data_IF_426339828454
#
_entry.id   IF_426339828454
#
_cell.length_a   1.000
_cell.length_b   1.000
_cell.length_c   1.000
_cell.angle_alpha   90.00
_cell.angle_beta   90.00
_cell.angle_gamma   90.00
#
_symmetry.space_group_name_H-M   'P 1'
#
loop_
_entity.id
_entity.type
_entity.pdbx_description
1 polymer ?
#
# COMPACT_ATOMS: atom_id res chain seq x y z
N UNK A 1 35.36 -33.34 14.56
CA UNK A 1 34.29 -32.33 14.79
C UNK A 1 33.46 -32.95 13.32
N UNK A 2 32.45 -33.61 13.89
CA UNK A 2 31.88 -34.27 12.77
C UNK A 2 30.40 -32.84 12.68
N UNK A 3 30.38 -32.51 11.39
CA UNK A 3 29.51 -31.41 11.42
C UNK A 3 27.91 -31.84 11.35
N UNK A 4 26.95 -31.29 11.77
CA UNK A 4 25.57 -31.30 12.40
C UNK A 4 25.18 -31.92 11.15
N UNK A 5 25.65 -30.76 10.21
CA UNK A 5 24.65 -31.25 8.82
C UNK A 5 24.91 -32.68 8.73
N UNK A 6 26.13 -33.18 8.49
CA UNK A 6 26.10 -34.76 8.41
C UNK A 6 24.95 -35.87 9.26
N UNK A 7 24.79 -35.44 10.67
CA UNK A 7 24.17 -35.80 11.25
C UNK A 7 22.51 -35.78 10.63
N UNK A 8 22.45 -34.84 10.07
CA UNK A 8 21.20 -34.17 9.57
C UNK A 8 20.28 -35.34 8.82
N UNK A 9 21.22 -35.74 7.79
CA UNK A 9 20.74 -36.29 6.69
C UNK A 9 20.21 -37.32 6.45
N UNK A 10 20.50 -38.19 7.65
CA UNK A 10 20.04 -39.73 8.09
C UNK A 10 18.68 -39.68 9.45
N UNK A 11 18.22 -37.82 9.57
CA UNK A 11 17.10 -37.88 9.97
C UNK A 11 15.40 -37.63 8.84
N UNK A 12 14.96 -38.18 9.56
CA UNK A 12 13.65 -38.14 8.88
C UNK A 12 13.04 -37.18 8.23
N UNK A 13 12.84 -36.68 6.83
CA UNK A 13 12.32 -35.58 6.61
C UNK A 13 11.50 -34.49 7.33
N UNK A 14 12.22 -33.25 6.95
CA UNK A 14 11.32 -32.03 7.65
C UNK A 14 11.43 -31.08 6.73
N UNK A 15 10.57 -30.02 6.11
CA UNK A 15 10.88 -29.20 5.42
C UNK A 15 9.53 -27.89 6.22
N UNK A 16 10.38 -26.75 6.55
CA UNK A 16 9.34 -25.57 6.60
C UNK A 16 8.96 -24.55 5.34
N UNK A 17 7.99 -24.17 5.33
CA UNK A 17 7.26 -23.48 4.14
C UNK A 17 7.52 -22.38 4.37
N UNK A 18 8.60 -21.27 4.50
CA UNK A 18 8.93 -20.10 3.95
C UNK A 18 8.46 -18.81 3.40
N UNK A 19 8.02 -19.15 1.83
CA UNK A 19 7.52 -18.78 1.04
C UNK A 19 6.54 -19.40 -0.08
N UNK A 20 5.78 -18.54 -0.99
CA UNK A 20 4.94 -18.93 -2.04
C UNK A 20 5.34 -18.90 -2.83
N UNK A 21 5.03 -19.17 -4.23
CA UNK A 21 5.03 -19.24 -5.43
C UNK A 21 3.67 -19.70 -6.15
N UNK A 22 3.49 -19.05 -7.34
CA UNK A 22 2.30 -19.46 -8.37
C UNK A 22 2.88 -20.03 -9.57
N UNK A 23 2.36 -20.71 -10.40
CA UNK A 23 2.37 -20.71 -11.58
C UNK A 23 0.88 -21.19 -12.32
N UNK A 24 0.30 -20.91 -13.25
CA UNK A 24 -0.47 -20.45 -14.15
C UNK A 24 -0.94 -22.22 -14.48
N UNK A 25 0.13 -23.14 -14.77
CA UNK A 25 -0.13 -24.26 -15.08
C UNK A 25 -0.33 -25.38 -14.11
N UNK A 26 0.60 -24.90 -12.52
CA UNK A 26 0.93 -25.82 -11.42
C UNK A 26 0.21 -25.54 -10.45
N UNK A 27 -0.25 -24.48 -10.44
CA UNK A 27 -0.84 -23.61 -8.99
C UNK A 27 0.44 -23.36 -8.15
N UNK A 28 -0.26 -23.77 -6.97
CA UNK A 28 0.53 -22.83 -5.77
C UNK A 28 1.82 -24.14 -5.75
N UNK A 29 3.05 -23.19 -5.19
CA UNK A 29 4.00 -23.88 -5.08
C UNK A 29 4.47 -23.74 -3.89
N UNK A 30 4.46 -24.61 -2.41
CA UNK A 30 5.33 -24.18 -1.43
C UNK A 30 7.07 -24.28 -1.65
N UNK A 31 7.52 -22.82 -1.35
CA UNK A 31 8.90 -22.97 -1.17
C UNK A 31 9.44 -23.08 0.08
N UNK A 32 10.04 -23.59 0.55
CA UNK A 32 11.02 -23.91 1.87
C UNK A 32 12.38 -24.51 1.76
N UNK A 33 12.74 -24.69 3.32
CA UNK A 33 14.19 -25.35 3.30
C UNK A 33 14.04 -26.99 3.84
N UNK A 34 15.07 -27.62 3.25
CA UNK A 34 14.74 -29.22 3.86
C UNK A 34 15.98 -28.75 4.75
N UNK A 35 15.27 -28.85 6.54
CA UNK A 35 15.98 -28.67 7.77
C UNK A 35 16.54 -30.65 8.23
N UNK A 36 15.67 -31.08 8.05
CA UNK A 36 16.26 -32.31 8.00
C UNK A 36 15.72 -33.62 6.79
N UNK A 37 16.76 -34.62 6.98
CA UNK A 37 16.55 -35.88 5.92
C UNK A 37 16.90 -35.18 4.41
N UNK A 38 15.65 -36.34 3.55
CA UNK A 38 16.14 -35.78 2.61
C UNK A 38 14.57 -36.46 1.99
N UNK A 39 14.15 -35.03 0.62
CA UNK A 39 12.77 -35.05 0.08
C UNK A 39 13.07 -36.29 -1.49
N UNK A 40 12.22 -36.73 -1.87
CA UNK A 40 12.15 -37.17 -3.11
C UNK A 40 10.80 -36.93 -4.11
N UNK A 41 10.66 -36.65 -5.39
CA UNK A 41 10.12 -36.57 -5.99
C UNK A 41 8.67 -37.83 -6.09
N UNK A 42 7.15 -37.62 -5.84
CA UNK A 42 6.57 -38.98 -5.68
C UNK A 42 6.40 -39.20 -4.42
N UNK A 43 7.29 -38.90 -3.14
CA UNK A 43 7.17 -39.21 -1.79
C UNK A 43 6.00 -38.68 -1.42
N UNK A 44 5.17 -39.67 -0.62
CA UNK A 44 3.90 -39.05 0.62
C UNK A 44 4.50 -38.61 1.46
N UNK A 45 4.22 -37.48 1.93
CA UNK A 45 4.22 -36.21 3.11
C UNK A 45 3.26 -36.15 3.73
N UNK A 46 3.08 -35.74 5.39
CA UNK A 46 2.11 -35.46 6.05
C UNK A 46 2.31 -33.50 6.04
N UNK A 47 1.81 -32.75 5.70
CA UNK A 47 1.56 -31.38 5.97
C UNK A 47 1.27 -31.42 7.20
N UNK A 48 1.34 -30.66 8.10
CA UNK A 48 0.99 -29.99 9.32
C UNK A 48 0.34 -28.27 9.03
N UNK A 49 -0.30 -28.17 9.06
CA UNK A 49 -1.17 -27.16 9.59
C UNK A 49 -0.96 -26.19 10.37
N UNK A 50 -0.91 -25.02 9.97
CA UNK A 50 -1.26 -23.82 11.55
C UNK A 50 -2.30 -24.08 12.27
N UNK A 51 -3.42 -24.29 11.81
CA UNK A 51 -4.66 -25.17 12.68
C UNK A 51 -4.48 -25.90 13.75
N UNK A 52 -3.05 -26.82 13.32
CA UNK A 52 -2.87 -28.04 14.17
C UNK A 52 -3.46 -29.36 13.24
N UNK A 53 -3.70 -29.37 12.12
CA UNK A 53 -4.80 -30.37 11.23
C UNK A 53 -3.36 -30.72 10.59
N UNK A 54 -4.14 -32.13 10.21
CA UNK A 54 -2.36 -32.96 9.59
C UNK A 54 -3.70 -33.78 8.04
N UNK A 55 -2.68 -33.28 6.89
CA UNK A 55 -2.84 -33.71 5.28
C UNK A 55 -2.15 -34.61 5.23
N UNK A 56 -2.27 -35.56 4.40
CA UNK A 56 -1.47 -36.62 3.66
C UNK A 56 -1.42 -36.13 2.22
N UNK A 57 -0.17 -35.92 1.61
CA UNK A 57 -0.11 -35.31 0.22
C UNK A 57 1.04 -35.97 -0.18
N UNK A 58 1.47 -35.44 -1.14
CA UNK A 58 2.04 -35.93 -2.09
C UNK A 58 3.08 -35.27 -3.27
N UNK A 59 4.52 -35.02 -3.33
CA UNK A 59 5.53 -34.20 -3.74
C UNK A 59 5.11 -34.83 -5.02
N UNK A 60 4.29 -33.94 -6.17
CA UNK A 60 4.37 -34.31 -7.27
C UNK A 60 5.33 -34.11 -8.28
N UNK A 61 6.24 -32.67 -7.63
CA UNK A 61 7.36 -31.83 -8.25
C UNK A 61 8.04 -31.55 -7.55
N UNK A 62 9.56 -31.81 -7.50
CA UNK A 62 10.36 -31.30 -6.59
C UNK A 62 11.62 -30.16 -7.59
N UNK A 63 11.92 -28.73 -7.17
CA UNK A 63 12.60 -28.14 -8.18
C UNK A 63 13.35 -27.49 -6.92
N UNK A 64 14.66 -27.21 -7.54
CA UNK A 64 15.54 -26.02 -6.77
C UNK A 64 15.89 -25.25 -7.54
N UNK A 65 16.57 -23.93 -7.03
CA UNK A 65 16.85 -22.85 -7.89
C UNK A 65 18.34 -23.44 -7.85
N UNK A 66 18.60 -22.76 -8.92
CA UNK A 66 20.02 -23.12 -9.75
C UNK A 66 19.92 -21.09 -11.00
N UNK A 67 20.60 -20.28 -9.77
CA UNK A 67 20.49 -18.91 -9.94
C UNK A 67 19.06 -18.74 -9.70
N UNK A 68 18.74 -17.75 -11.05
CA UNK A 68 17.21 -17.43 -11.14
C UNK A 68 16.46 -18.03 -11.41
N UNK A 69 16.74 -19.50 -11.89
CA UNK A 69 15.60 -20.57 -12.78
C UNK A 69 15.46 -21.91 -11.59
N UNK A 70 14.22 -22.33 -11.54
CA UNK A 70 13.63 -23.62 -11.01
C UNK A 70 13.99 -24.26 -11.87
N UNK A 71 14.79 -25.81 -11.36
CA UNK A 71 14.90 -26.99 -12.25
C UNK A 71 14.57 -28.19 -11.62
N UNK A 72 14.07 -28.55 -11.85
CA UNK A 72 13.19 -30.05 -11.80
C UNK A 72 14.30 -31.31 -11.07
N UNK A 73 14.24 -31.67 -10.21
CA UNK A 73 15.26 -32.28 -9.28
C UNK A 73 14.85 -33.48 -8.73
N UNK A 74 14.95 -34.87 -8.53
CA UNK A 74 14.52 -36.34 -8.26
C UNK A 74 14.82 -36.37 -6.54
N UNK A 75 15.54 -35.63 -6.03
CA UNK A 75 15.59 -35.43 -4.57
C UNK A 75 16.36 -34.39 -4.10
N UNK A 76 16.03 -33.76 -3.33
CA UNK A 76 16.95 -32.82 -2.10
C UNK A 76 17.44 -32.95 -1.01
N UNK A 77 18.05 -32.71 -0.30
CA UNK A 77 18.59 -33.30 0.80
C UNK A 77 18.71 -31.97 2.37
N UNK A 78 18.89 -32.41 3.43
CA UNK A 78 19.00 -31.58 4.48
C UNK A 78 20.27 -30.20 3.92
N UNK A 79 19.65 -29.14 3.88
CA UNK A 79 20.09 -27.65 3.80
C UNK A 79 20.08 -26.81 2.37
N UNK A 80 19.00 -27.72 1.66
CA UNK A 80 18.48 -27.27 0.58
C UNK A 80 17.25 -26.46 0.62
N UNK A 81 17.57 -25.26 -0.48
CA UNK A 81 15.88 -24.55 -0.26
C UNK A 81 15.48 -25.39 -2.00
N UNK A 82 13.95 -25.65 -1.35
CA UNK A 82 13.33 -26.33 -2.71
C UNK A 82 11.97 -26.21 -2.75
N UNK A 83 11.70 -26.19 -3.75
CA UNK A 83 10.23 -25.60 -4.36
C UNK A 83 9.32 -27.03 -4.39
N UNK A 84 8.04 -27.01 -3.84
CA UNK A 84 7.59 -28.14 -4.06
C UNK A 84 5.73 -27.93 -4.65
N UNK A 85 5.74 -28.68 -5.57
CA UNK A 85 4.23 -28.30 -6.18
C UNK A 85 3.32 -29.93 -5.47
N UNK A 86 1.88 -30.04 -5.95
CA UNK A 86 1.02 -30.56 -6.01
C UNK A 86 0.41 -31.00 -4.52
N UNK A 87 0.29 -29.53 -3.94
CA UNK A 87 -0.04 -29.23 -2.50
C UNK A 87 -0.80 -28.24 -2.60
N UNK A 88 -2.35 -27.93 -2.66
CA UNK A 88 -3.60 -27.26 -3.29
C UNK A 88 -3.88 -25.85 -2.23
N UNK A 89 -3.66 -26.30 -0.74
CA UNK A 89 -3.59 -25.52 0.18
C UNK A 89 -2.42 -25.33 0.89
N UNK A 90 -1.52 -24.95 0.66
CA UNK A 90 -0.25 -24.84 1.41
C UNK A 90 0.29 -23.27 1.79
N UNK A 91 0.27 -23.62 3.15
CA UNK A 91 0.56 -22.43 3.72
C UNK A 91 1.84 -21.99 3.94
N UNK A 92 2.47 -20.45 4.10
CA UNK A 92 3.66 -20.00 5.22
C UNK A 92 3.42 -20.39 6.29
N UNK A 93 4.89 -21.18 7.08
CA UNK A 93 4.71 -21.50 8.45
C UNK A 93 3.83 -23.13 8.38
N UNK A 94 3.92 -23.63 7.54
CA UNK A 94 3.66 -24.92 7.98
C UNK A 94 4.38 -25.95 7.52
N UNK A 95 4.87 -27.12 8.01
CA UNK A 95 5.70 -27.96 8.13
C UNK A 95 5.88 -29.41 7.50
N UNK A 96 6.26 -30.06 6.13
CA UNK A 96 6.13 -30.89 5.64
C UNK A 96 7.13 -31.98 6.74
N UNK A 97 6.38 -33.01 6.83
CA UNK A 97 7.00 -34.29 7.67
C UNK A 97 7.38 -35.23 6.92
N UNK A 98 7.65 -36.42 7.37
CA UNK A 98 7.77 -37.91 7.34
C UNK A 98 6.64 -38.46 7.65
N UNK A 99 6.07 -39.15 6.80
CA UNK A 99 4.50 -39.95 7.64
C UNK A 99 4.97 -40.57 8.91
N UNK A 100 6.19 -41.20 8.89
CA UNK A 100 6.49 -41.91 10.03
C UNK A 100 7.11 -41.05 11.38
N UNK A 101 7.29 -40.13 10.95
CA UNK A 101 7.68 -38.91 12.29
C UNK A 101 7.32 -37.58 12.04
N UNK A 102 6.07 -37.48 13.00
CA UNK A 102 5.67 -36.26 12.28
C UNK A 102 5.89 -35.13 13.50
N UNK A 103 6.54 -33.85 12.92
CA UNK A 103 7.49 -33.38 14.33
C UNK A 103 6.81 -32.11 13.69
N UNK A 104 6.25 -31.17 13.60
CA UNK A 104 6.02 -30.09 13.34
C UNK A 104 6.96 -28.74 13.87
N UNK A 105 7.19 -27.87 13.28
CA UNK A 105 8.06 -26.67 14.22
C UNK A 105 7.79 -25.84 14.66
N UNK A 106 8.08 -24.94 15.19
CA UNK A 106 7.13 -23.78 15.71
C UNK A 106 6.44 -22.68 14.33
N UNK A 107 5.41 -22.49 14.26
CA UNK A 107 4.27 -22.15 13.31
C UNK A 107 4.71 -20.54 13.59
N UNK A 108 5.28 -20.13 12.16
CA UNK A 108 5.53 -18.50 11.72
C UNK A 108 4.45 -17.84 12.10
N UNK A 109 3.81 -17.30 12.74
CA UNK A 109 2.61 -16.52 12.45
C UNK A 109 2.84 -15.11 11.77
N UNK A 110 2.34 -15.08 10.81
CA UNK A 110 1.79 -13.83 9.83
C UNK A 110 0.77 -12.78 10.36
N UNK A 111 1.57 -11.56 10.59
CA UNK A 111 0.50 -10.25 11.14
C UNK A 111 -0.63 -10.53 9.92
N UNK A 112 -1.59 -10.22 10.47
CA UNK A 112 -3.09 -10.22 10.02
C UNK A 112 -2.82 -8.71 9.47
N UNK A 113 -3.61 -8.37 7.90
CA UNK A 113 -3.54 -7.06 7.59
C UNK A 113 -4.39 -6.08 8.46
N UNK A 114 -3.89 -4.48 8.31
CA UNK A 114 -4.46 -3.71 8.83
C UNK A 114 -4.99 -2.21 8.37
N UNK A 115 -4.73 -2.59 7.00
CA UNK A 115 -5.00 -1.50 6.67
C UNK A 115 -5.85 -1.81 5.33
N UNK A 116 -7.18 -1.54 5.13
CA UNK A 116 -7.32 -1.78 3.69
C UNK A 116 -8.47 -0.24 2.82
N UNK A 117 -8.42 -0.48 1.06
CA UNK A 117 -8.87 0.74 0.71
C UNK A 117 -9.34 -0.33 -0.96
N UNK A 118 -10.22 0.49 -1.33
CA UNK A 118 -11.10 0.21 -2.46
C UNK A 118 -10.40 0.09 -3.81
N UNK A 119 -9.62 -0.98 -4.50
CA UNK A 119 -9.71 -0.28 -5.82
C UNK A 119 -10.63 -0.56 -7.05
N UNK A 120 -10.93 0.30 -7.61
CA UNK A 120 -12.29 0.24 -8.23
C UNK A 120 -11.92 0.67 -10.42
N UNK A 121 -12.75 0.15 -10.48
CA UNK A 121 -12.71 0.57 -12.43
C UNK A 121 -12.59 1.87 -12.16
N UNK A 122 -11.81 2.38 -13.30
CA UNK A 122 -11.72 4.24 -13.36
C UNK A 122 -12.98 4.30 -14.66
N UNK A 123 -13.98 5.17 -13.99
CA UNK A 123 -14.94 6.02 -14.53
C UNK A 123 -14.77 7.31 -15.04
N UNK A 124 -13.37 7.68 -14.88
CA UNK A 124 -13.15 9.34 -15.11
C UNK A 124 -13.31 9.45 -16.55
N UNK A 125 -13.50 10.65 -17.06
CA UNK A 125 -13.23 11.24 -18.51
C UNK A 125 -12.44 10.69 -19.20
N UNK A 126 -11.61 10.60 -19.06
CA UNK A 126 -10.20 9.89 -19.31
C UNK A 126 -10.08 8.38 -19.01
N UNK A 127 -11.02 7.89 -18.96
CA UNK A 127 -10.69 6.05 -18.62
C UNK A 127 -10.15 5.73 -19.61
N UNK A 128 -9.15 4.72 -20.18
CA UNK A 128 -8.80 3.81 -21.67
C UNK A 128 -7.93 4.99 -22.28
N UNK A 129 -7.40 5.94 -21.36
CA UNK A 129 -6.70 6.17 -22.67
C UNK A 129 -5.57 5.87 -22.81
N UNK A 130 -5.12 5.38 -21.30
CA UNK A 130 -3.33 4.85 -20.91
C UNK A 130 -3.16 4.01 -20.68
N UNK A 131 -4.26 2.86 -20.10
CA UNK A 131 -4.15 1.77 -19.85
C UNK A 131 -4.82 0.70 -20.58
N UNK A 132 -4.20 -0.18 -20.76
CA UNK A 132 -3.93 -1.67 -21.54
C UNK A 132 -5.22 -2.61 -20.82
N UNK A 133 -5.14 -2.80 -19.16
CA UNK A 133 -6.34 -3.36 -18.77
C UNK A 133 -6.56 -2.52 -17.86
N UNK A 134 -8.25 -1.87 -18.00
CA UNK A 134 -9.18 -1.03 -17.89
C UNK A 134 -10.20 -1.82 -17.35
N UNK A 135 -10.97 -3.18 -17.63
CA UNK A 135 -12.00 -3.62 -17.44
C UNK A 135 -11.85 -4.22 -15.99
N UNK A 136 -13.51 -4.19 -14.95
CA UNK A 136 -13.02 -5.23 -13.68
C UNK A 136 -12.47 -6.26 -13.36
N UNK A 137 -12.90 -6.95 -15.18
CA UNK A 137 -12.15 -8.72 -15.06
C UNK A 137 -10.67 -8.52 -14.87
N UNK A 138 -9.90 -7.77 -15.64
CA UNK A 138 -8.38 -7.45 -15.77
C UNK A 138 -8.58 -7.28 -14.04
N UNK A 139 -8.92 -6.55 -13.34
CA UNK A 139 -8.35 -5.82 -12.15
C UNK A 139 -8.35 -6.73 -11.02
N UNK A 140 -9.74 -7.67 -11.12
CA UNK A 140 -9.82 -8.77 -10.39
C UNK A 140 -9.25 -9.49 -10.47
N UNK A 141 -8.59 -10.44 -11.60
CA UNK A 141 -7.98 -11.53 -11.65
C UNK A 141 -6.66 -11.39 -11.53
N UNK A 142 -5.85 -10.10 -11.79
CA UNK A 142 -4.61 -9.44 -11.01
C UNK A 142 -4.71 -9.53 -10.07
N UNK A 143 -6.04 -8.81 -8.81
CA UNK A 143 -5.62 -8.89 -7.76
C UNK A 143 -5.84 -10.04 -6.63
N UNK A 144 -6.40 -11.22 -7.43
CA UNK A 144 -6.62 -12.37 -6.67
C UNK A 144 -5.16 -13.05 -6.71
N UNK A 145 -4.52 -13.14 -8.22
CA UNK A 145 -3.21 -13.67 -8.93
C UNK A 145 -2.55 -13.06 -7.31
N UNK A 146 -2.42 -12.08 -7.42
CA UNK A 146 -2.22 -11.73 -5.82
C UNK A 146 -1.72 -12.34 -4.64
N UNK A 147 -3.00 -12.77 -3.98
CA UNK A 147 -3.51 -13.11 -3.07
C UNK A 147 -2.67 -14.73 -3.15
N UNK A 148 -2.63 -15.51 -4.32
CA UNK A 148 -1.55 -16.78 -4.40
C UNK A 148 -0.37 -16.73 -3.69
N UNK A 149 0.62 -15.69 -3.74
CA UNK A 149 1.75 -15.24 -3.39
C UNK A 149 1.81 -14.68 -2.03
N UNK A 150 1.03 -13.62 -1.97
CA UNK A 150 0.99 -12.99 -0.93
C UNK A 150 0.08 -13.13 0.22
N UNK A 151 0.46 -13.77 1.14
CA UNK A 151 -0.58 -14.17 2.34
C UNK A 151 -0.59 -13.31 3.18
N UNK A 152 -0.50 -12.09 3.10
CA UNK A 152 -0.43 -10.94 4.48
C UNK A 152 -1.18 -10.07 3.64
N UNK A 153 -1.91 -10.38 2.23
CA UNK A 153 -2.80 -9.96 1.48
C UNK A 153 -4.22 -9.84 1.31
N UNK A 154 -5.66 -9.47 1.63
CA UNK A 154 -6.90 -10.31 1.60
C UNK A 154 -7.05 -9.09 0.39
N UNK A 155 -8.08 -10.06 -0.74
CA UNK A 155 -8.96 -9.26 -1.70
C UNK A 155 -10.19 -9.71 -1.68
N UNK A 156 -11.33 -8.97 -1.15
CA UNK A 156 -12.94 -8.97 -0.98
C UNK A 156 -13.58 -8.33 -2.12
N UNK A 157 -14.54 -9.22 -2.88
CA UNK A 157 -15.41 -8.54 -3.36
C UNK A 157 -16.27 -8.08 -2.61
N UNK A 158 -16.99 -6.59 -3.02
CA UNK A 158 -17.96 -5.67 -2.74
C UNK A 158 -19.44 -6.15 -3.30
N UNK A 159 -20.62 -5.56 -2.74
CA UNK A 159 -21.74 -5.45 -3.48
C UNK A 159 -21.65 -4.73 -4.73
N UNK A 160 -20.67 -3.91 -5.41
CA UNK A 160 -20.04 -2.91 -6.56
C UNK A 160 -19.53 -4.23 -7.25
N UNK A 161 -19.86 -5.04 -8.49
CA UNK A 161 -19.25 -5.81 -9.65
C UNK A 161 -17.61 -4.95 -9.82
N UNK A 162 -17.62 -3.34 -9.63
CA UNK A 162 -16.16 -2.69 -10.15
C UNK A 162 -15.32 -2.25 -9.42
N UNK A 163 -15.94 -2.80 -8.19
CA UNK A 163 -15.44 -2.47 -6.81
C UNK A 163 -14.44 -3.37 -5.19
N UNK A 164 -13.08 -3.80 -5.47
CA UNK A 164 -12.94 -4.75 -4.88
C UNK A 164 -11.79 -3.78 -3.98
N UNK A 165 -12.19 -4.60 -2.23
CA UNK A 165 -11.81 -3.97 -1.09
C UNK A 165 -10.24 -4.98 -0.86
N UNK A 166 -8.99 -4.74 -0.65
CA UNK A 166 -7.58 -4.97 -0.58
C UNK A 166 -7.28 -4.33 0.76
N UNK A 167 -6.99 -5.40 1.31
CA UNK A 167 -6.69 -5.67 2.85
C UNK A 167 -5.04 -5.70 2.54
N UNK A 168 -4.06 -5.18 3.35
CA UNK A 168 -2.73 -5.36 3.46
C UNK A 168 -1.92 -4.87 4.88
N UNK A 169 -0.59 -5.12 5.10
CA UNK A 169 -0.34 -4.85 6.31
C UNK A 169 0.36 -3.71 7.06
N UNK A 170 0.08 -2.57 5.40
CA UNK A 170 0.29 -1.49 5.81
C UNK A 170 0.41 -0.48 4.49
N UNK A 171 0.85 1.02 4.83
CA UNK A 171 0.12 1.52 3.40
C UNK A 171 1.05 1.54 2.30
N UNK A 172 2.58 1.05 2.62
CA UNK A 172 3.34 0.39 1.46
C UNK A 172 2.98 -0.64 1.48
N UNK A 173 2.60 -1.59 1.86
CA UNK A 173 2.24 -2.79 1.02
C UNK A 173 1.50 -2.50 -0.45
N UNK A 174 0.55 -1.27 0.21
CA UNK A 174 -0.52 -1.13 -0.79
C UNK A 174 -0.05 -0.60 -2.09
N UNK A 175 1.13 0.41 -1.88
CA UNK A 175 1.33 1.30 -2.60
C UNK A 175 2.76 0.80 -3.63
N UNK A 176 3.36 -0.26 -3.28
CA UNK A 176 3.93 -1.40 -3.77
C UNK A 176 2.95 -2.19 -4.92
N UNK A 177 1.71 -2.62 -4.78
CA UNK A 177 1.29 -2.99 -5.32
C UNK A 177 0.23 -2.13 -6.46
N UNK A 178 -0.14 -1.10 -6.23
CA UNK A 178 -0.46 -0.02 -7.17
C UNK A 178 0.66 0.40 -7.86
N UNK A 179 1.79 0.72 -7.69
CA UNK A 179 2.82 0.53 -8.64
C UNK A 179 3.37 -0.27 -9.47
N UNK A 180 3.13 -1.69 -8.74
CA UNK A 180 3.31 -3.28 -9.38
C UNK A 180 2.13 -3.03 -10.57
N UNK A 181 1.09 -3.06 -10.08
CA UNK A 181 -0.20 -3.11 -11.64
C UNK A 181 0.02 -1.78 -12.40
N UNK A 182 0.13 -0.64 -12.14
CA UNK A 182 0.07 0.47 -13.20
C UNK A 182 1.96 0.25 -14.18
N UNK A 183 2.98 -0.56 -13.57
CA UNK A 183 3.91 -0.59 -14.31
C UNK A 183 3.65 -1.74 -15.39
N UNK A 184 2.21 -3.12 -15.04
CA UNK A 184 2.08 -3.84 -15.89
C UNK A 184 1.14 -3.51 -17.05
N UNK A 185 0.51 -1.82 -16.77
CA UNK A 185 -0.05 -1.26 -17.86
C UNK A 185 -1.68 -1.64 -17.60
N UNK A 186 -2.15 -1.31 -16.26
CA UNK A 186 -3.24 -1.47 -15.31
C UNK A 186 -3.60 0.28 -15.26
N UNK A 187 -4.96 0.16 -15.54
CA UNK A 187 -5.32 1.54 -15.36
C UNK A 187 -7.03 1.64 -14.21
N UNK A 188 -6.72 1.92 -13.40
CA UNK A 188 -7.46 1.79 -12.18
C UNK A 188 -7.67 3.19 -11.24
N UNK A 189 -8.83 2.99 -10.53
CA UNK A 189 -8.89 4.17 -9.27
C UNK A 189 -8.75 3.29 -8.12
N UNK A 190 -8.05 4.25 -6.94
CA UNK A 190 -8.24 3.73 -5.45
C UNK A 190 -8.70 5.10 -4.67
N UNK A 191 -9.06 4.55 -3.63
CA UNK A 191 -9.88 5.17 -2.51
C UNK A 191 -8.90 5.60 -1.04
N UNK A 192 -9.20 6.38 -0.31
CA UNK A 192 -8.08 6.38 0.50
C UNK A 192 -7.95 5.11 1.56
N UNK A 193 -6.42 4.98 1.82
CA UNK A 193 -6.69 3.90 3.01
C UNK A 193 -7.41 3.87 4.40
N UNK A 194 -7.83 3.27 4.80
CA UNK A 194 -8.74 3.17 6.13
C UNK A 194 -7.84 1.47 7.30
N UNK A 195 -7.51 1.98 8.56
CA UNK A 195 -7.30 0.96 9.02
C UNK A 195 -8.33 -0.14 9.60
N UNK A 196 -8.63 -1.08 9.64
CA UNK A 196 -9.38 -1.99 9.90
C UNK A 196 -10.11 -2.34 11.68
N UNK A 197 -10.99 -2.05 11.38
CA UNK A 197 -11.55 -2.01 12.75
C UNK A 197 -12.00 -2.97 13.23
N UNK A 198 -11.62 -3.80 14.57
CA UNK A 198 -11.94 -5.06 14.83
C UNK A 198 -13.41 -4.80 16.35
N UNK A 199 -14.21 -5.28 16.36
CA UNK A 199 -14.64 -5.11 17.47
C UNK A 199 -14.69 -6.71 18.87
N UNK A 200 -13.70 -6.06 20.00
CA UNK A 200 -13.62 -6.43 20.91
C UNK A 200 -14.13 -6.56 22.35
N UNK A 201 -14.73 -7.85 22.64
CA UNK A 201 -15.42 -7.37 24.09
C UNK A 201 -16.61 -6.20 24.65
N UNK A 202 -17.19 -6.31 22.75
CA UNK A 202 -18.14 -4.81 22.45
C UNK A 202 -17.88 -3.65 22.77
N UNK A 203 -16.28 -3.59 22.38
CA UNK A 203 -16.01 -2.22 21.91
C UNK A 203 -15.21 -2.26 20.61
N UNK A 204 -15.09 -1.21 19.66
CA UNK A 204 -14.69 -0.73 18.83
C UNK A 204 -13.21 -0.71 18.76
N UNK A 205 -11.87 -1.28 18.95
CA UNK A 205 -10.92 -1.48 18.81
C UNK A 205 -10.10 -1.27 17.31
N UNK A 206 -8.52 -0.44 17.24
CA UNK A 206 -8.27 -0.28 16.28
C UNK A 206 -6.67 -0.90 15.85
N UNK A 207 -6.05 -0.67 15.14
CA UNK A 207 -4.58 -1.66 15.02
C UNK A 207 -3.81 -0.55 16.05
N UNK A 208 -2.65 -0.72 16.80
CA UNK A 208 -1.42 -0.32 17.36
C UNK A 208 -0.38 -0.90 16.57
N UNK A 209 0.29 0.18 16.77
CA UNK A 209 1.80 -0.09 16.44
C UNK A 209 2.74 0.62 17.38
N UNK A 210 3.58 -0.13 17.86
CA UNK A 210 5.67 0.36 18.24
C UNK A 210 6.12 0.78 17.31
N UNK A 211 6.10 2.26 17.38
CA UNK A 211 6.87 3.26 16.55
C UNK A 211 8.27 3.45 17.13
N UNK A 212 9.49 3.03 16.69
CA UNK A 212 10.59 3.26 16.99
C UNK A 212 11.37 4.25 16.11
N UNK A 213 11.54 5.33 16.57
CA UNK A 213 12.20 6.77 15.60
C UNK A 213 14.02 7.03 16.71
N UNK A 214 14.73 7.07 15.67
CA UNK A 214 15.45 8.00 15.67
C UNK A 214 15.96 9.06 15.49
N UNK A 215 16.51 10.02 16.21
CA UNK A 215 16.63 11.49 15.87
C UNK A 215 17.72 11.76 16.43
N UNK A 216 18.35 13.19 15.28
CA UNK A 216 18.99 14.46 15.88
C UNK A 216 18.17 14.78 17.42
N UNK A 217 18.97 15.67 18.86
CA UNK A 217 18.22 15.94 19.44
C UNK A 217 17.43 16.88 19.31
N UNK A 218 18.03 17.79 18.01
CA UNK A 218 17.78 19.12 17.51
C UNK A 218 16.11 18.73 17.00
N UNK A 219 15.96 17.59 16.76
CA UNK A 219 14.00 17.26 16.09
C UNK A 219 13.09 16.59 16.75
N UNK A 220 13.83 16.44 18.42
CA UNK A 220 12.78 15.69 18.95
C UNK A 220 11.47 16.03 19.36
N UNK A 221 11.79 17.40 20.04
CA UNK A 221 11.03 18.29 20.63
C UNK A 221 9.25 18.38 18.85
N UNK A 222 10.18 18.76 17.65
CA UNK A 222 8.74 18.19 16.58
C UNK A 222 8.61 17.23 16.15
N UNK A 223 9.21 16.00 16.41
CA UNK A 223 8.81 14.46 16.60
C UNK A 223 7.39 14.30 18.01
N UNK A 224 8.11 14.66 18.52
CA UNK A 224 7.30 13.82 19.94
C UNK A 224 5.49 15.23 20.06
N UNK A 225 5.86 16.29 19.42
CA UNK A 225 4.66 17.03 18.88
C UNK A 225 3.44 16.99 18.22
N UNK A 226 4.23 16.13 17.07
CA UNK A 226 3.53 15.85 15.65
C UNK A 226 2.85 14.32 15.94
N UNK A 227 3.71 13.44 16.47
CA UNK A 227 3.03 12.12 17.03
C UNK A 227 2.24 12.54 17.86
N UNK A 228 1.64 13.52 18.73
CA UNK A 228 1.22 13.52 20.34
C UNK A 228 -0.17 13.97 19.70
N UNK A 229 0.13 14.68 18.35
CA UNK A 229 -1.49 15.31 17.75
C UNK A 229 -1.96 14.05 17.01
N UNK A 230 -1.21 12.88 16.75
CA UNK A 230 -1.50 11.70 16.39
C UNK A 230 -2.09 10.51 17.22
N UNK A 231 -2.33 11.01 18.68
CA UNK A 231 -2.78 10.21 19.54
C UNK A 231 -1.37 9.32 19.76
N UNK A 232 -0.24 9.77 19.35
CA UNK A 232 1.24 8.17 19.52
C UNK A 232 1.12 9.05 21.25
N UNK A 233 1.32 7.77 22.16
CA UNK A 233 1.75 7.73 23.31
C UNK A 233 3.46 7.53 23.48
N UNK A 234 4.11 8.50 24.06
CA UNK A 234 5.98 7.97 24.10
C UNK A 234 5.63 7.22 25.53
N UNK A 235 6.90 6.01 24.74
CA UNK A 235 6.76 4.86 25.88
C UNK A 235 7.99 4.99 26.46
N UNK A 236 8.99 5.33 25.80
CA UNK A 236 9.99 5.37 26.14
C UNK A 236 10.95 6.16 25.29
N UNK A 237 12.17 6.75 26.29
CA UNK A 237 13.33 7.77 25.58
C UNK A 237 14.76 7.80 25.72
N UNK A 238 15.53 7.41 25.38
CA UNK A 238 16.91 7.24 25.68
C UNK A 238 18.10 8.07 24.46
N UNK A 239 19.04 8.22 25.50
CA UNK A 239 19.96 8.69 24.26
C UNK A 239 21.32 7.41 23.73
N UNK A 240 21.30 6.95 22.41
CA UNK A 240 22.12 6.66 22.15
C UNK A 240 23.82 6.78 21.66
N UNK A 241 24.86 5.74 21.81
CA UNK A 241 26.18 6.26 21.50
C UNK A 241 26.29 6.66 20.19
N UNK A 242 27.02 8.10 20.00
CA UNK A 242 26.55 8.87 18.54
C UNK A 242 25.81 10.24 18.79
N UNK A 243 24.98 10.40 19.78
CA UNK A 243 24.04 11.64 20.00
C UNK A 243 22.82 11.84 19.44
N UNK A 244 22.66 10.12 18.71
CA UNK A 244 20.99 10.26 18.06
C UNK A 244 20.11 10.11 19.63
N UNK A 245 19.00 10.39 19.52
CA UNK A 245 17.76 10.20 20.62
C UNK A 245 16.83 8.98 20.10
N UNK A 246 16.75 8.11 20.84
CA UNK A 246 16.09 6.68 20.47
C UNK A 246 14.61 7.08 21.24
N UNK A 247 13.74 7.17 20.60
CA UNK A 247 11.71 7.12 20.96
C UNK A 247 11.18 6.42 20.40
N UNK A 248 10.45 6.10 21.48
CA UNK A 248 9.23 4.62 21.11
C UNK A 248 7.96 5.25 21.80
N UNK A 249 7.07 4.85 20.45
CA UNK A 249 5.83 5.18 20.87
C UNK A 249 4.91 4.28 20.53
N UNK A 250 3.61 4.10 20.95
CA UNK A 250 2.69 3.46 21.05
C UNK A 250 1.97 4.70 19.76
N UNK A 251 1.59 4.44 18.94
CA UNK A 251 0.58 4.84 18.12
C UNK A 251 -0.92 4.17 17.05
N UNK A 252 -1.81 4.29 17.43
CA UNK A 252 -2.36 4.11 16.22
C UNK A 252 -2.28 4.03 14.93
N UNK A 253 -2.15 2.27 14.24
CA UNK A 253 -2.13 2.39 12.83
C UNK A 253 -2.29 3.63 11.96
N UNK A 254 -3.43 4.76 12.03
CA UNK A 254 -4.01 5.47 11.49
C UNK A 254 -3.44 6.74 10.98
N UNK A 255 -2.75 6.59 12.62
CA UNK A 255 -1.76 7.90 13.14
C UNK A 255 -0.56 8.10 12.09
N UNK A 256 -0.13 7.21 11.53
CA UNK A 256 1.20 6.95 10.77
C UNK A 256 0.91 6.76 9.34
N UNK A 257 -0.33 6.96 9.00
CA UNK A 257 -0.71 7.11 7.54
C UNK A 257 0.06 8.50 6.84
N UNK A 258 0.48 8.58 6.28
CA UNK A 258 1.22 10.16 5.54
C UNK A 258 2.11 11.04 6.45
N UNK A 259 2.29 10.09 8.01
CA UNK A 259 3.16 10.70 8.20
C UNK A 259 5.13 10.65 7.86
N UNK A 260 5.19 9.86 7.31
CA UNK A 260 6.59 9.07 7.14
C UNK A 260 7.12 10.24 5.99
N UNK A 261 6.46 11.06 5.40
CA UNK A 261 6.57 12.36 4.01
C UNK A 261 7.09 13.32 5.45
N UNK A 262 6.42 13.69 5.81
CA UNK A 262 6.33 14.84 7.18
C UNK A 262 7.48 14.59 8.06
N UNK A 263 7.64 13.54 8.37
CA UNK A 263 8.83 13.11 9.74
C UNK A 263 10.36 13.15 8.65
N UNK A 264 10.28 12.73 7.12
CA UNK A 264 11.54 13.00 6.56
C UNK A 264 12.00 14.63 6.35
N UNK A 265 10.62 15.27 6.23
CA UNK A 265 10.89 17.05 5.81
C UNK A 265 11.39 17.66 7.39
N UNK A 266 10.64 16.99 8.19
CA UNK A 266 10.88 18.02 9.40
C UNK A 266 12.24 17.44 10.15
N UNK A 267 12.78 16.36 10.15
CA UNK A 267 14.38 15.95 9.89
C UNK A 267 15.36 15.97 9.31
N UNK A 268 15.22 16.57 7.88
CA UNK A 268 16.07 16.88 7.06
C UNK A 268 16.51 15.97 6.54
N UNK A 269 15.83 14.63 6.58
CA UNK A 269 16.16 13.46 6.13
C UNK A 269 17.40 12.73 7.03
N UNK A 270 17.28 12.97 8.25
CA UNK A 270 18.30 12.62 9.31
C UNK A 270 17.87 11.54 10.66
N UNK A 271 16.63 11.11 10.26
CA UNK A 271 15.59 10.36 11.35
C UNK A 271 15.49 8.79 10.58
N UNK A 272 15.52 8.05 11.67
CA UNK A 272 15.11 6.77 11.52
C UNK A 272 13.96 6.16 11.61
N UNK A 273 13.10 5.73 11.62
CA UNK A 273 11.43 5.46 11.79
C UNK A 273 11.48 4.09 11.25
N UNK A 274 11.45 2.97 12.16
CA UNK A 274 10.58 1.75 11.89
C UNK A 274 9.34 1.50 12.78
N UNK A 275 8.67 0.60 12.07
CA UNK A 275 7.22 0.39 13.09
C UNK A 275 7.08 -1.32 12.71
N UNK A 276 6.25 -1.67 14.06
CA UNK A 276 6.10 -3.17 14.31
C UNK A 276 5.04 -3.32 15.03
N UNK A 277 3.88 -4.07 13.92
CA UNK A 277 2.28 -4.32 14.77
C UNK A 277 2.66 -4.87 16.46
N UNK A 278 1.31 -3.77 16.92
CA UNK A 278 1.78 -4.37 18.91
C UNK A 278 0.52 -4.97 18.92
N UNK A 279 -0.96 -4.95 18.51
CA UNK A 279 -1.97 -5.39 18.59
C UNK A 279 -2.86 -3.90 18.43
N UNK A 280 -4.44 -4.88 19.20
CA UNK A 280 -5.73 -4.10 19.06
C UNK A 280 -6.03 -2.87 20.44
N UNK A 281 -6.23 -2.11 20.22
CA UNK A 281 -6.41 -0.99 21.77
C UNK A 281 -7.92 -0.60 21.54
N UNK A 282 -8.93 -0.31 22.35
CA UNK A 282 -10.00 0.97 21.84
C UNK A 282 -9.65 2.09 21.20
N UNK A 283 -10.71 2.15 20.56
CA UNK A 283 -10.06 3.52 19.22
C UNK A 283 -10.19 4.97 20.22
N UNK A 284 -9.25 5.68 19.67
CA UNK A 284 -8.60 6.68 20.46
C UNK A 284 -8.74 7.87 20.56
N UNK A 285 -10.46 8.09 19.23
CA UNK A 285 -11.08 9.49 19.16
C UNK A 285 -10.65 9.28 17.20
N UNK A 286 -10.94 10.80 16.77
CA UNK A 286 -10.41 11.10 15.82
C UNK A 286 -9.01 11.42 15.58
N UNK A 287 -8.34 11.45 14.43
CA UNK A 287 -6.94 11.99 14.26
C UNK A 287 -7.81 13.18 12.87
N UNK A 288 -6.75 14.62 13.45
CA UNK A 288 -7.26 15.13 12.01
C UNK A 288 -6.01 15.50 11.28
N UNK A 289 -6.10 14.50 9.79
CA UNK A 289 -5.32 14.25 8.66
C UNK A 289 -5.01 15.64 8.04
N UNK A 290 -5.87 16.26 7.35
CA UNK A 290 -5.80 17.29 6.51
C UNK A 290 -7.35 18.17 6.52
N UNK A 291 -6.88 18.75 7.37
CA UNK A 291 -7.72 20.25 7.20
C UNK A 291 -7.69 21.10 5.76
N UNK A 292 -6.97 21.39 4.95
CA UNK A 292 -7.01 22.47 3.74
C UNK A 292 -7.95 21.41 2.75
N UNK A 293 -8.84 22.34 2.23
CA UNK A 293 -9.32 21.83 1.03
C UNK A 293 -8.70 22.33 -0.52
N UNK A 294 -9.57 21.26 -1.28
CA UNK A 294 -8.95 21.15 -2.55
C UNK A 294 -8.88 22.06 -3.83
N UNK A 295 -8.25 22.23 -4.30
CA UNK A 295 -8.63 23.16 -5.74
C UNK A 295 -9.31 22.40 -6.78
N UNK A 296 -10.72 22.59 -7.32
CA UNK A 296 -11.37 21.58 -8.27
C UNK A 296 -11.68 22.47 -9.43
N UNK A 297 -11.19 21.62 -10.40
CA UNK A 297 -11.32 21.74 -11.81
C UNK A 297 -12.76 22.64 -12.36
N UNK A 298 -13.16 23.12 -12.75
CA UNK A 298 -14.49 23.84 -13.03
C UNK A 298 -15.62 22.98 -14.41
N UNK A 299 -14.38 23.18 -15.07
CA UNK A 299 -14.97 22.46 -16.46
C UNK A 299 -13.59 21.85 -17.20
N UNK A 300 -13.69 20.86 -18.50
CA UNK A 300 -12.83 20.02 -18.98
C UNK A 300 -12.32 20.81 -20.18
N UNK A 301 -11.00 20.59 -19.99
CA UNK A 301 -10.03 21.54 -21.52
C UNK A 301 -8.48 21.42 -20.50
N UNK A 302 -7.70 22.63 -21.19
CA UNK A 302 -6.77 22.27 -21.18
C UNK A 302 -5.77 23.73 -20.52
N UNK A 303 -5.44 23.32 -18.74
CA UNK A 303 -4.52 24.42 -18.42
C UNK A 303 -3.99 25.79 -19.05
N UNK A 304 -4.34 26.51 -18.67
CA UNK A 304 -3.63 27.71 -19.36
C UNK A 304 -2.14 28.38 -18.37
N UNK A 305 -1.71 29.42 -18.44
CA UNK A 305 -0.95 29.86 -17.54
C UNK A 305 -1.50 31.09 -17.08
N UNK A 306 -2.46 31.54 -17.89
CA UNK A 306 -3.71 32.86 -17.16
C UNK A 306 -4.31 32.23 -16.46
N UNK A 307 -5.21 31.39 -16.30
CA UNK A 307 -5.71 29.93 -15.63
C UNK A 307 -5.36 29.47 -14.39
N UNK A 308 -3.88 29.28 -14.06
CA UNK A 308 -3.35 28.83 -13.02
C UNK A 308 -2.74 30.10 -12.39
N UNK A 309 -2.47 31.10 -12.84
CA UNK A 309 -1.67 32.78 -12.48
C UNK A 309 -3.03 33.19 -11.28
N UNK A 310 -4.21 33.18 -11.71
CA UNK A 310 -5.25 33.63 -11.27
C UNK A 310 -5.66 32.70 -9.98
N UNK A 311 -5.19 31.20 -10.00
CA UNK A 311 -5.35 30.55 -9.32
C UNK A 311 -4.46 30.16 -7.85
N UNK A 312 -3.04 30.28 -8.36
CA UNK A 312 -1.87 30.16 -7.39
C UNK A 312 -2.01 31.03 -6.18
N UNK A 313 -2.71 31.98 -6.03
CA UNK A 313 -2.99 32.95 -4.69
C UNK A 313 -4.06 32.03 -3.67
N UNK A 314 -4.65 31.08 -4.59
CA UNK A 314 -5.58 30.70 -3.39
C UNK A 314 -4.93 29.14 -2.53
N UNK A 315 -4.10 28.68 -3.21
CA UNK A 315 -3.28 27.25 -2.46
C UNK A 315 -1.84 26.67 -3.57
N UNK A 316 -1.61 25.91 -3.51
CA UNK A 316 -0.50 24.99 -3.87
C UNK A 316 -1.32 24.54 -4.96
N UNK A 317 -0.10 24.54 -6.63
CA UNK A 317 -0.74 23.81 -7.48
C UNK A 317 0.02 22.73 -7.38
N UNK A 318 -0.73 21.71 -8.33
CA UNK A 318 0.12 20.30 -8.73
C UNK A 318 0.46 20.00 -9.91
N UNK A 319 -0.56 20.85 -10.69
CA UNK A 319 0.00 20.47 -12.20
C UNK A 319 0.91 21.97 -12.89
N UNK A 320 1.20 21.99 -14.34
CA UNK A 320 1.72 23.00 -15.22
C UNK A 320 0.44 23.38 -15.75
N UNK A 321 0.79 24.18 -16.73
CA UNK A 321 0.35 24.74 -18.16
C UNK A 321 -0.14 23.89 -19.22
N UNK A 322 -0.61 23.83 -19.64
CA UNK A 322 -0.79 22.48 -20.76
C UNK A 322 -1.52 21.47 -20.88
N UNK A 323 -1.96 20.84 -19.68
CA UNK A 323 -2.57 19.55 -18.95
C UNK A 323 -3.90 19.56 -19.44
N UNK A 324 -3.92 18.48 -19.95
CA UNK A 324 -5.69 18.26 -20.51
C UNK A 324 -6.11 17.76 -18.96
N UNK A 325 -7.23 18.82 -18.58
CA UNK A 325 -7.78 18.29 -17.19
C UNK A 325 -9.77 18.42 -17.43
N UNK A 326 -10.31 17.79 -16.08
CA UNK A 326 -11.99 17.40 -16.54
C UNK A 326 -12.57 18.23 -14.81
N UNK A 327 -13.72 18.63 -15.39
CA UNK A 327 -14.68 18.98 -13.86
C UNK A 327 -14.54 17.81 -13.01
N UNK A 328 -14.31 18.14 -11.55
CA UNK A 328 -14.70 17.65 -10.86
C UNK A 328 -12.77 17.00 -10.25
N UNK A 329 -11.20 17.12 -11.10
CA UNK A 329 -10.15 16.79 -11.27
C UNK A 329 -9.84 18.10 -10.14
N UNK A 330 -8.45 17.40 -9.04
CA UNK A 330 -8.10 18.05 -8.53
C UNK A 330 -6.93 18.53 -8.61
N UNK A 331 -6.16 20.10 -8.59
CA UNK A 331 -5.05 20.39 -9.08
C UNK A 331 -4.28 21.29 -8.29
N UNK A 332 -4.77 20.99 -6.91
CA UNK A 332 -4.18 21.93 -6.45
C UNK A 332 -4.85 21.55 -4.14
N UNK A 333 -3.96 21.94 -3.68
CA UNK A 333 -4.59 22.15 -2.62
C UNK A 333 -4.76 23.59 -2.27
N UNK A 334 -5.73 23.98 -1.46
CA UNK A 334 -6.47 24.84 -0.77
C UNK A 334 -5.72 25.38 -0.10
N UNK A 335 -5.55 26.91 0.65
CA UNK A 335 -5.02 27.79 1.64
C UNK A 335 -6.29 27.58 2.83
N UNK A 336 -7.42 26.93 2.52
CA UNK A 336 -8.76 27.41 3.67
C UNK A 336 -8.83 25.91 3.47
N UNK A 337 -9.62 25.64 4.54
CA UNK A 337 -10.18 24.24 4.78
C UNK A 337 -11.53 23.98 3.98
N UNK A 338 -12.08 25.03 2.91
CA UNK A 338 -13.13 24.55 1.73
C UNK A 338 -12.56 23.90 0.37
N UNK A 339 -13.22 23.17 -0.51
CA UNK A 339 -12.83 23.10 -1.16
C UNK A 339 -13.32 24.47 -2.38
N UNK A 340 -12.19 24.45 -3.19
CA UNK A 340 -12.51 25.63 -4.01
C UNK A 340 -12.53 25.73 -5.35
N UNK A 341 -13.54 25.64 -6.28
CA UNK A 341 -14.02 25.43 -7.70
C UNK A 341 -13.10 26.45 -8.45
N UNK A 342 -12.03 26.24 -9.64
CA UNK A 342 -11.70 27.04 -9.99
C UNK A 342 -11.54 26.78 -11.44
N UNK A 343 -12.06 27.74 -12.57
CA UNK A 343 -11.61 27.70 -14.22
C UNK A 343 -9.82 28.07 -14.36
N UNK A 344 -8.98 26.69 -14.52
CA UNK A 344 -8.01 26.95 -14.81
C UNK A 344 -7.92 26.54 -16.28
N UNK A 345 -8.87 26.87 -17.13
CA UNK A 345 -8.89 26.66 -18.70
C UNK A 345 -9.08 27.85 -19.28
N UNK A 346 -9.36 29.01 -18.65
CA UNK A 346 -9.44 30.40 -18.92
C UNK A 346 -8.40 30.65 -19.80
N UNK A 347 -8.44 31.39 -20.91
CA UNK A 347 -7.45 32.31 -21.76
C UNK A 347 -7.99 33.81 -20.97
N UNK A 348 -6.45 34.67 -21.61
CA UNK A 348 -6.30 36.00 -21.60
C UNK A 348 -7.34 36.58 -22.66
N UNK A 349 -8.91 36.68 -22.70
CA UNK A 349 -9.41 37.70 -23.75
C UNK A 349 -8.31 38.59 -24.33
N UNK A 350 -7.69 38.70 -25.38
CA UNK A 350 -7.02 40.15 -25.66
C UNK A 350 -7.98 41.16 -25.99
N UNK A 351 -7.87 42.23 -25.19
CA UNK A 351 -8.73 43.45 -25.49
C UNK A 351 -7.80 44.30 -26.46
N UNK A 352 -8.59 44.47 -27.28
CA UNK A 352 -7.64 45.63 -28.43
C UNK A 352 -7.66 47.08 -27.65
N UNK A 353 -6.46 47.14 -27.82
CA UNK A 353 -6.05 48.76 -27.21
C UNK A 353 -4.93 48.94 -26.51
N UNK A 354 -4.16 49.53 -27.19
CA UNK A 354 -3.38 50.80 -25.93
C UNK A 354 -1.98 50.07 -24.72
N UNK A 355 -2.51 48.89 -24.25
CA UNK A 355 -1.47 48.28 -23.30
C UNK A 355 -0.73 47.02 -24.19
N UNK A 356 0.06 47.28 -24.94
CA UNK A 356 1.01 46.28 -25.92
C UNK A 356 2.26 46.62 -25.51
N UNK A 357 2.73 47.31 -23.95
CA UNK A 357 3.81 47.54 -23.31
C UNK A 357 4.07 46.65 -21.94
N UNK A 358 2.86 46.09 -21.59
CA UNK A 358 3.04 45.76 -20.24
C UNK A 358 1.68 44.13 -20.20
N UNK A 359 2.59 43.20 -21.37
CA UNK A 359 2.66 41.90 -21.12
C UNK A 359 3.90 41.11 -19.79
N UNK A 360 3.99 42.33 -18.89
CA UNK A 360 4.72 41.26 -18.36
C UNK A 360 4.58 39.99 -18.20
N UNK A 361 5.39 38.92 -17.88
CA UNK A 361 5.76 37.50 -18.05
C UNK A 361 4.77 37.36 -16.73
N UNK A 362 3.66 36.32 -17.51
CA UNK A 362 2.71 35.65 -15.78
C UNK A 362 4.24 34.58 -15.09
N UNK A 363 4.71 34.91 -13.69
CA UNK A 363 5.46 34.16 -12.88
C UNK A 363 4.63 33.68 -12.15
N UNK A 364 4.22 32.12 -12.47
CA UNK A 364 4.06 30.97 -11.88
C UNK A 364 4.85 30.25 -11.11
N UNK A 365 4.34 30.31 -9.08
CA UNK A 365 4.71 29.54 -8.62
C UNK A 365 5.43 27.69 -9.38
N UNK A 366 6.51 27.24 -9.46
CA UNK A 366 6.43 26.10 -9.02
C UNK A 366 5.38 25.33 -8.71
N UNK A 367 5.07 24.43 -9.51
CA UNK A 367 3.78 23.52 -9.22
C UNK A 367 4.67 21.87 -8.53
N UNK A 368 3.82 21.20 -7.82
CA UNK A 368 4.70 20.69 -6.75
C UNK A 368 3.69 19.30 -7.44
N UNK A 369 4.71 18.58 -8.04
CA UNK A 369 4.77 17.21 -8.48
C UNK A 369 4.31 16.04 -7.01
N UNK A 370 3.54 15.54 -7.04
CA UNK A 370 3.01 14.43 -6.22
C UNK A 370 3.50 12.71 -6.20
N UNK A 371 3.81 12.26 -5.64
CA UNK A 371 4.47 11.15 -5.72
C UNK A 371 3.13 9.93 -5.27
N UNK A 372 3.21 8.66 -5.62
CA UNK A 372 2.05 7.56 -5.50
C UNK A 372 1.40 7.98 -4.05
N UNK A 373 2.11 7.90 -2.79
CA UNK A 373 2.57 7.94 -1.51
C UNK A 373 2.01 9.07 -1.07
N UNK A 374 2.64 10.48 -1.66
CA UNK A 374 1.65 11.83 -1.32
C UNK A 374 0.76 11.77 -1.95
N UNK A 375 0.37 11.27 -3.21
CA UNK A 375 -1.39 11.36 -3.97
C UNK A 375 -2.21 10.71 -2.96
N UNK A 376 -1.69 9.21 -1.90
CA UNK A 376 -2.65 8.47 -1.32
C UNK A 376 -2.92 9.02 -0.21
N UNK A 377 -1.65 9.38 0.47
CA UNK A 377 -1.90 10.40 1.71
C UNK A 377 -3.09 11.58 1.63
N UNK A 378 -2.92 12.51 0.36
CA UNK A 378 -3.77 13.64 -0.02
C UNK A 378 -4.87 13.45 0.16
N UNK A 379 -5.02 12.44 -0.21
CA UNK A 379 -7.18 11.91 -0.90
C UNK A 379 -7.59 11.85 0.73
N UNK A 380 -8.87 12.70 0.53
CA UNK A 380 -10.19 12.86 1.30
C UNK A 380 -11.10 11.47 1.37
N UNK A 381 -12.25 10.92 2.24
CA UNK A 381 -13.06 10.09 1.96
C UNK A 381 -14.12 10.36 0.86
N UNK A 382 -14.03 11.44 0.08
CA UNK A 382 -15.04 12.45 -0.91
C UNK A 382 -14.29 12.16 -1.98
N UNK A 383 -13.14 11.72 -2.10
CA UNK A 383 -11.98 11.81 -3.39
C UNK A 383 -11.05 10.83 -3.63
N UNK A 384 -10.76 10.57 -4.55
CA UNK A 384 -10.05 9.03 -5.46
C UNK A 384 -9.29 9.79 -6.18
N UNK A 385 -7.63 8.77 -6.01
CA UNK A 385 -6.59 8.49 -7.34
C UNK A 385 -6.59 7.91 -8.21
N UNK A 386 -7.16 8.56 -9.49
CA UNK A 386 -6.75 7.68 -10.52
C UNK A 386 -5.26 7.27 -11.06
N UNK A 387 -5.01 6.08 -10.74
CA UNK A 387 -4.14 5.28 -11.44
C UNK A 387 -3.85 4.79 -12.74
N UNK A 388 -2.87 5.01 -13.48
CA UNK A 388 -2.43 4.69 -14.97
C UNK A 388 -1.31 4.62 -15.46
N UNK A 389 -0.97 3.96 -16.68
CA UNK A 389 0.63 3.61 -16.99
C UNK A 389 1.72 4.99 -16.82
N UNK A 390 0.88 6.51 -17.17
CA UNK A 390 1.71 7.43 -17.70
C UNK A 390 1.62 8.64 -16.47
N UNK A 391 0.12 8.58 -15.48
CA UNK A 391 0.04 9.63 -14.61
C UNK A 391 -0.78 8.97 -13.78
N UNK A 392 -0.84 9.78 -12.57
CA UNK A 392 -1.23 9.86 -11.56
C UNK A 392 -2.34 11.20 -11.17
N UNK A 393 -3.80 11.05 -11.29
CA UNK A 393 -4.61 12.22 -10.96
C UNK A 393 -5.39 12.06 -9.90
N UNK A 394 -5.63 13.08 -9.36
CA UNK A 394 -6.69 13.22 -8.14
C UNK A 394 -7.87 14.11 -9.06
N UNK A 395 -9.09 13.05 -7.83
CA UNK A 395 -10.19 13.40 -8.35
C UNK A 395 -10.91 13.36 -6.95
N UNK A 396 -12.42 14.19 -7.26
CA UNK A 396 -13.84 14.37 -6.52
C UNK A 396 -14.42 13.00 -7.29
N UNK A 397 -14.51 12.06 -5.85
CA UNK A 397 -15.78 10.84 -5.89
C UNK A 397 -16.94 11.66 -6.71
N UNK A 398 -17.57 12.08 -6.74
CA UNK A 398 -18.53 12.97 -8.02
C UNK A 398 -18.28 14.03 -8.47
N UNK A 399 -17.80 14.02 -9.91
CA UNK A 399 -17.24 15.09 -10.91
C UNK A 399 -17.93 16.57 -10.51
N UNK A 400 -19.22 16.45 -10.54
CA UNK A 400 -20.48 17.37 -11.04
C UNK A 400 -20.28 18.33 -9.86
N UNK A 401 -19.93 19.55 -9.41
CA UNK A 401 -20.41 20.86 -8.98
C UNK A 401 -21.72 20.91 -8.33
N UNK A 402 -22.46 20.48 -9.08
CA UNK A 402 -24.11 20.85 -8.61
C UNK A 402 -24.38 19.54 -7.83
N UNK A 403 -24.24 18.23 -8.32
CA UNK A 403 -24.39 17.06 -8.08
C UNK A 403 -23.33 17.10 -5.89
N UNK A 404 -22.49 17.20 -6.26
CA UNK A 404 -21.74 17.73 -4.63
C UNK A 404 -22.36 18.45 -3.96
N UNK A 405 -23.06 19.69 -4.09
CA UNK A 405 -24.17 20.68 -3.29
C UNK A 405 -25.34 19.93 -2.82
N UNK A 406 -25.79 19.48 -3.97
CA UNK A 406 -26.91 18.25 -3.95
C UNK A 406 -26.73 17.43 -2.75
N UNK A 407 -25.86 16.93 -2.63
CA UNK A 407 -25.40 15.49 -1.32
C UNK A 407 -25.10 16.33 -0.06
N UNK A 408 -24.29 17.50 -0.38
CA UNK A 408 -24.29 17.93 1.05
C UNK A 408 -25.51 18.81 1.83
N UNK A 409 -26.57 19.12 0.99
CA UNK A 409 -27.67 19.40 1.44
C UNK A 409 -28.52 18.23 2.13
N UNK A 410 -28.55 16.89 1.40
CA UNK A 410 -29.41 16.01 1.64
C UNK A 410 -28.60 15.48 2.59
N UNK A 411 -27.30 15.73 3.34
CA UNK A 411 -26.81 14.61 4.14
C UNK A 411 -26.58 15.59 5.79
N UNK A 412 -27.15 16.65 5.35
CA UNK A 412 -27.96 17.78 6.97
C UNK A 412 -29.18 17.60 7.43
#
# INVERSE_FOLDING_TARGET
>A
VRSSAASDVYKRQQILFTSLDYDDYIGRIGVGRVERGRVKKNEPIVLCKTDGTQENVRVSRLYQFEGLSRVEVDSAAAGDIVCISGISDINIGETACSPDCIEPMPFIKIDEPTISMNFMVNDSPFAGREGKFVTSRNIRDRLFKEVETNVSMRVEETDSTDTFKVSGRGELHLSILIETMRRQGYEFQVSRPKVILKEINGKTCEPMELLIVEVPEQYVGAVIEKLGSRKGELVNMGTRDGGATHLEFRIPSRGLIGYRAEFLTDTNGNGIMNQVFDGYEPYKGEIVTRERGSIVVHETGVSTAYGLFNTQDRGRLFIPAGVEVYEGMIVGECAKNEDIVCNICKSKHLTNTRASGSDDALRLVPYTEMSLEQCMEFIKDDELLEVTPKSLRLRKRILSKEKRLKQQFRGK
#
